data_IF_851072697989
#
_entry.id   IF_851072697989
#
_cell.length_a   1.000
_cell.length_b   1.000
_cell.length_c   1.000
_cell.angle_alpha   90.00
_cell.angle_beta   90.00
_cell.angle_gamma   90.00
#
_symmetry.space_group_name_H-M   'P 1'
#
loop_
_entity.id
_entity.type
_entity.pdbx_description
1 polymer ?
#
# COMPACT_ATOMS: atom_id res chain seq x y z
N UNK A 1 -3.58 15.66 -14.18
CA UNK A 1 -4.33 14.82 -14.97
C UNK A 1 -3.72 13.59 -15.93
N UNK A 2 -3.55 14.43 -16.75
CA UNK A 2 -2.57 13.48 -17.74
C UNK A 2 -2.07 12.40 -17.51
N UNK A 3 -1.06 11.95 -16.61
CA UNK A 3 -0.42 10.70 -16.28
C UNK A 3 -1.79 10.21 -15.38
N UNK A 4 -2.76 9.95 -15.33
CA UNK A 4 -3.50 9.23 -14.53
C UNK A 4 -4.56 8.88 -15.73
N UNK A 5 -4.80 9.77 -17.06
CA UNK A 5 -6.28 9.47 -18.04
C UNK A 5 -5.03 9.29 -19.26
N UNK A 6 -3.97 8.73 -18.82
CA UNK A 6 -2.98 8.40 -20.44
C UNK A 6 -3.77 7.18 -21.17
N UNK A 7 -3.61 6.76 -22.59
CA UNK A 7 -4.12 6.09 -22.97
C UNK A 7 -2.85 4.86 -23.19
N UNK A 8 -3.76 3.96 -23.07
CA UNK A 8 -2.94 2.97 -23.47
C UNK A 8 -2.11 2.54 -25.18
N UNK A 9 -0.70 2.81 -25.04
CA UNK A 9 -0.16 2.68 -26.87
C UNK A 9 0.25 1.28 -27.27
N UNK A 10 -0.49 0.57 -28.27
CA UNK A 10 0.41 -0.41 -28.47
C UNK A 10 -0.40 -1.62 -27.75
N UNK A 11 -1.16 -1.20 -26.94
CA UNK A 11 -2.14 -2.62 -26.34
C UNK A 11 -0.30 -2.84 -24.95
N UNK A 12 -0.21 -1.82 -24.88
CA UNK A 12 1.08 -2.50 -23.60
C UNK A 12 0.78 -1.22 -22.88
N UNK A 13 0.82 -1.85 -21.29
CA UNK A 13 0.47 -1.32 -20.45
C UNK A 13 1.51 -0.10 -19.59
N UNK A 14 2.52 -0.95 -20.02
CA UNK A 14 3.83 -0.01 -19.92
C UNK A 14 4.15 0.98 -20.67
N UNK A 15 3.39 1.39 -22.03
CA UNK A 15 3.53 2.38 -22.28
C UNK A 15 2.95 3.68 -21.51
N UNK A 16 2.40 3.50 -20.67
CA UNK A 16 1.48 4.73 -19.90
C UNK A 16 2.85 5.02 -18.48
N UNK A 17 3.09 5.85 -18.58
CA UNK A 17 3.65 6.41 -17.31
C UNK A 17 3.88 6.46 -16.22
N UNK A 18 2.36 6.26 -15.72
CA UNK A 18 2.49 5.90 -13.97
C UNK A 18 2.58 4.67 -13.79
N UNK A 19 2.27 3.66 -15.11
CA UNK A 19 2.57 2.11 -14.72
C UNK A 19 3.90 1.64 -14.79
N UNK A 20 4.54 2.49 -16.10
CA UNK A 20 5.85 2.30 -15.75
C UNK A 20 6.42 2.44 -14.87
N UNK A 21 6.65 3.89 -14.01
CA UNK A 21 6.73 3.96 -12.59
C UNK A 21 6.36 3.67 -11.90
N UNK A 22 5.21 3.05 -11.70
CA UNK A 22 4.91 1.73 -10.67
C UNK A 22 5.63 0.38 -10.72
N UNK A 23 6.40 0.26 -12.01
CA UNK A 23 7.39 -1.05 -11.62
C UNK A 23 8.71 -0.63 -11.48
N UNK A 24 9.07 0.65 -11.26
CA UNK A 24 10.50 1.07 -10.45
C UNK A 24 10.32 1.00 -9.39
N UNK A 25 9.07 0.98 -8.42
CA UNK A 25 8.97 1.04 -7.03
C UNK A 25 8.76 -0.47 -6.91
N UNK A 26 9.21 -1.51 -7.65
CA UNK A 26 9.36 -2.98 -7.24
C UNK A 26 10.44 -3.08 -7.32
N UNK A 27 12.06 -2.23 -7.13
CA UNK A 27 13.33 -2.66 -7.11
C UNK A 27 13.76 -2.14 -5.59
N UNK A 28 14.31 -3.00 -5.11
CA UNK A 28 15.11 -2.36 -3.48
C UNK A 28 15.92 -1.01 -3.87
N UNK A 29 16.16 -0.58 -2.77
CA UNK A 29 16.63 1.17 -2.57
C UNK A 29 17.97 1.07 -3.80
N UNK A 30 18.96 -0.12 -3.48
CA UNK A 30 20.81 -0.11 -3.71
C UNK A 30 20.27 -0.95 -5.40
N UNK A 31 19.18 -0.92 -6.13
CA UNK A 31 18.86 -1.19 -7.57
C UNK A 31 19.39 -2.67 -7.87
N UNK A 32 19.54 -3.47 -6.82
CA UNK A 32 20.36 -5.22 -6.58
C UNK A 32 19.32 -6.40 -6.79
N UNK A 33 18.13 -6.11 -6.67
CA UNK A 33 16.74 -7.09 -6.65
C UNK A 33 15.25 -6.32 -6.65
N UNK A 34 14.30 -7.15 -6.82
CA UNK A 34 12.71 -6.71 -6.13
C UNK A 34 12.62 -6.77 -4.84
N UNK A 35 11.40 -5.64 -4.71
CA UNK A 35 11.21 -6.07 -3.59
C UNK A 35 10.14 -7.18 -3.02
N UNK A 36 9.98 -7.75 -2.02
CA UNK A 36 9.09 -8.49 -1.81
C UNK A 36 7.64 -8.02 -1.80
N UNK A 37 6.34 -9.18 -2.26
CA UNK A 37 5.11 -8.74 -3.07
C UNK A 37 4.55 -8.11 -2.01
N UNK A 38 5.03 -8.24 -0.94
CA UNK A 38 3.96 -7.48 0.40
C UNK A 38 4.51 -5.93 0.27
N UNK A 39 5.94 -5.58 0.18
CA UNK A 39 6.33 -4.44 0.11
C UNK A 39 5.93 -3.79 -0.88
N UNK A 40 5.90 -4.21 -2.37
CA UNK A 40 5.33 -3.93 -3.44
C UNK A 40 3.99 -3.48 -3.54
N UNK A 41 2.66 -4.00 -3.05
CA UNK A 41 1.54 -3.72 -2.96
C UNK A 41 1.58 -2.71 -1.78
N UNK A 42 2.28 -2.32 -0.62
CA UNK A 42 1.90 -1.26 -0.59
C UNK A 42 2.05 -0.18 -1.28
N UNK A 43 3.30 -0.63 -1.71
CA UNK A 43 3.06 1.05 -3.00
C UNK A 43 2.00 0.89 -3.96
N UNK A 44 2.25 0.04 -4.33
CA UNK A 44 0.39 -0.09 -5.28
C UNK A 44 -0.36 0.30 -4.98
N UNK A 45 -0.74 0.29 -4.02
CA UNK A 45 -2.05 0.94 -2.81
C UNK A 45 -2.03 2.10 -2.75
N UNK A 46 -0.60 2.75 -2.44
CA UNK A 46 -0.24 3.82 -2.16
C UNK A 46 -0.91 4.61 -3.63
N UNK A 47 -0.16 3.82 -4.88
CA UNK A 47 -0.89 5.07 -5.89
C UNK A 47 -2.05 5.05 -6.27
N UNK A 48 -2.66 3.94 -5.98
CA UNK A 48 -4.07 3.38 -6.15
C UNK A 48 -4.55 4.51 -5.49
N UNK A 49 -4.44 4.40 -3.90
CA UNK A 49 -5.26 5.53 -3.43
C UNK A 49 -5.26 7.25 -3.77
N UNK A 50 -3.88 7.80 -4.16
CA UNK A 50 -3.68 8.69 -4.54
C UNK A 50 -5.02 9.03 -5.93
N UNK A 51 -4.65 8.17 -6.64
CA UNK A 51 -5.09 8.36 -7.88
C UNK A 51 -6.79 8.47 -7.54
N UNK A 52 -7.46 7.76 -6.36
CA UNK A 52 -8.81 7.89 -6.07
C UNK A 52 -9.22 9.28 -5.54
N UNK A 53 -8.44 10.05 -4.59
CA UNK A 53 -8.18 11.10 -4.72
C UNK A 53 -8.50 12.26 -5.95
N UNK A 54 -7.30 12.35 -6.77
CA UNK A 54 -7.18 12.84 -7.45
C UNK A 54 -8.26 12.97 -8.64
N UNK A 55 -8.93 11.68 -8.81
CA UNK A 55 -10.76 11.34 -9.46
C UNK A 55 -11.54 12.25 -9.03
N UNK A 56 -11.66 12.40 -7.63
CA UNK A 56 -12.45 12.40 -6.79
C UNK A 56 -12.37 14.22 -7.31
N UNK A 57 -11.37 15.11 -7.18
CA UNK A 57 -11.07 16.34 -7.91
C UNK A 57 -11.45 16.25 -8.73
N UNK A 58 -11.05 16.27 -9.68
CA UNK A 58 -11.08 15.84 -11.13
C UNK A 58 -12.76 15.81 -10.89
N UNK A 59 -13.48 14.81 -10.66
CA UNK A 59 -14.94 14.92 -10.91
C UNK A 59 -15.58 15.61 -10.40
N UNK A 60 -14.82 16.01 -8.84
CA UNK A 60 -15.97 17.02 -8.57
C UNK A 60 -15.26 18.05 -7.28
N UNK A 61 -14.79 19.22 -8.24
CA UNK A 61 -13.49 19.76 -7.67
C UNK A 61 -14.01 20.79 -6.58
N UNK A 62 -13.41 20.90 -5.87
CA UNK A 62 -14.15 21.89 -4.69
C UNK A 62 -13.87 23.15 -5.01
N UNK A 63 -12.97 23.62 -5.94
CA UNK A 63 -12.95 24.79 -6.67
C UNK A 63 -12.55 25.08 -7.71
N UNK A 64 -12.85 25.92 -8.72
CA UNK A 64 -12.57 25.74 -10.02
C UNK A 64 -10.74 25.99 -10.56
N UNK A 65 -10.61 25.49 -11.44
CA UNK A 65 -9.14 25.30 -11.76
C UNK A 65 -9.13 25.78 -13.28
N UNK A 66 -8.92 27.34 -13.78
CA UNK A 66 -9.11 28.35 -14.98
C UNK A 66 -7.91 27.35 -15.85
N UNK A 67 -6.53 26.63 -15.10
CA UNK A 67 -5.09 26.47 -15.68
C UNK A 67 -5.62 25.43 -16.74
N UNK A 68 -6.16 24.61 -15.66
CA UNK A 68 -6.58 22.99 -16.14
C UNK A 68 -8.06 23.19 -16.99
N UNK A 69 -8.60 24.09 -17.32
CA UNK A 69 -10.15 24.28 -18.03
C UNK A 69 -11.42 23.36 -17.18
N UNK A 70 -11.06 23.20 -15.84
CA UNK A 70 -11.75 22.46 -14.81
C UNK A 70 -12.74 23.67 -14.02
N UNK A 71 -13.61 23.55 -14.35
CA UNK A 71 -14.70 24.34 -13.71
C UNK A 71 -15.55 23.22 -12.20
N UNK A 72 -15.37 24.20 -10.79
CA UNK A 72 -16.07 23.87 -10.05
C UNK A 72 -17.22 22.79 -10.39
N UNK A 73 -17.64 22.34 -9.09
CA UNK A 73 -18.23 21.10 -9.22
C UNK A 73 -20.00 21.84 -8.83
N UNK A 74 -20.63 21.79 -9.72
CA UNK A 74 -21.80 22.16 -9.60
C UNK A 74 -23.05 21.59 -8.78
N UNK A 75 -23.85 22.41 -8.15
CA UNK A 75 -24.58 22.33 -6.90
C UNK A 75 -25.49 20.81 -6.71
N UNK A 76 -25.61 20.72 -7.94
CA UNK A 76 -26.71 19.54 -8.42
C UNK A 76 -26.12 18.81 -9.41
N UNK A 77 -26.67 17.23 -9.29
CA UNK A 77 -25.93 16.19 -10.44
C UNK A 77 -24.13 16.08 -10.64
N UNK A 78 -23.97 15.92 -9.04
CA UNK A 78 -23.09 15.54 -9.02
C UNK A 78 -22.81 14.10 -9.09
N UNK A 79 -23.50 13.34 -8.79
CA UNK A 79 -23.39 11.70 -8.58
C UNK A 79 -22.95 11.19 -10.05
N UNK A 80 -24.07 11.98 -10.92
CA UNK A 80 -24.03 11.51 -13.09
C UNK A 80 -22.77 11.81 -12.94
N UNK A 81 -21.97 13.11 -12.95
CA UNK A 81 -20.41 13.34 -13.20
C UNK A 81 -19.42 12.73 -12.60
N UNK A 82 -19.62 12.13 -11.31
CA UNK A 82 -18.73 11.30 -10.89
C UNK A 82 -18.83 10.11 -11.26
N UNK A 83 -20.29 9.71 -11.41
CA UNK A 83 -20.48 8.07 -12.55
C UNK A 83 -19.77 8.28 -13.34
N UNK A 84 -20.05 9.21 -14.30
CA UNK A 84 -19.43 9.24 -15.65
C UNK A 84 -17.67 9.19 -15.36
N UNK A 85 -17.05 9.78 -14.72
CA UNK A 85 -15.71 9.43 -14.43
C UNK A 85 -14.87 8.48 -13.94
N UNK A 86 -15.80 7.66 -13.32
CA UNK A 86 -15.38 6.13 -12.37
C UNK A 86 -15.96 5.61 -13.80
N UNK A 87 -16.93 5.46 -14.60
CA UNK A 87 -17.15 4.74 -16.13
C UNK A 87 -16.02 4.97 -16.63
N UNK A 88 -15.79 5.57 -16.95
CA UNK A 88 -14.17 6.28 -17.82
C UNK A 88 -12.52 5.53 -17.11
N UNK A 89 -12.39 6.07 -16.47
CA UNK A 89 -11.04 5.31 -15.80
C UNK A 89 -11.27 4.50 -14.33
N UNK A 90 -12.47 4.10 -13.81
CA UNK A 90 -12.19 3.65 -12.19
C UNK A 90 -12.55 2.08 -12.75
N UNK A 91 -12.78 1.85 -13.72
CA UNK A 91 -13.96 0.16 -13.92
C UNK A 91 -13.11 -0.25 -14.34
N UNK A 92 -13.41 -1.58 -14.43
CA UNK A 92 -12.56 -3.01 -15.12
C UNK A 92 -12.55 -2.54 -16.80
N UNK A 93 -11.89 -2.93 -17.50
CA UNK A 93 -11.79 -2.58 -19.14
C UNK A 93 -11.79 -1.05 -19.41
N UNK A 94 -11.37 -0.11 -18.17
CA UNK A 94 -11.10 1.10 -19.24
C UNK A 94 -9.75 1.55 -19.61
N UNK A 95 -9.32 0.54 -19.37
CA UNK A 95 -7.97 0.73 -19.90
C UNK A 95 -7.10 1.76 -20.03
N UNK A 96 -7.66 2.36 -18.85
CA UNK A 96 -6.64 3.08 -17.91
C UNK A 96 -5.45 2.76 -17.25
N UNK A 97 -4.51 3.85 -16.42
CA UNK A 97 -3.20 3.46 -15.08
C UNK A 97 -3.95 2.87 -14.38
N UNK A 98 -4.70 3.14 -13.70
CA UNK A 98 -6.07 3.00 -12.54
C UNK A 98 -6.19 1.79 -12.38
N UNK A 99 -6.43 1.09 -13.57
CA UNK A 99 -7.20 -0.11 -14.06
C UNK A 99 -6.10 -1.40 -13.84
N UNK A 100 -5.04 -1.25 -14.43
CA UNK A 100 -3.77 -1.65 -14.72
C UNK A 100 -3.12 -1.68 -13.09
N UNK A 101 -3.05 -0.87 -12.47
CA UNK A 101 -2.41 -0.77 -11.18
C UNK A 101 -3.68 -1.76 -10.35
N UNK A 102 -4.96 -1.71 -10.32
CA UNK A 102 -5.00 -2.40 -9.63
C UNK A 102 -5.24 -3.58 -10.02
N UNK A 103 -5.03 -4.34 -11.34
CA UNK A 103 -5.00 -5.73 -11.58
C UNK A 103 -3.57 -6.32 -11.51
N UNK A 104 -2.72 -5.31 -11.13
CA UNK A 104 -1.42 -5.60 -10.72
C UNK A 104 -1.25 -5.58 -9.39
N UNK A 105 -2.06 -4.92 -8.56
CA UNK A 105 -2.08 -4.91 -7.14
C UNK A 105 -2.92 -6.48 -6.80
N UNK A 106 -3.90 -6.84 -7.16
CA UNK A 106 -4.86 -7.93 -6.95
C UNK A 106 -4.16 -9.27 -6.99
N UNK A 107 -3.25 -9.41 -8.75
CA UNK A 107 -2.33 -10.34 -9.00
C UNK A 107 -1.28 -10.51 -7.62
N UNK A 108 -0.61 -9.95 -7.45
CA UNK A 108 0.36 -9.02 -6.50
C UNK A 108 -0.28 -9.96 -4.96
N UNK A 109 -1.22 -9.54 -4.77
CA UNK A 109 -1.97 -10.19 -3.02
C UNK A 109 -2.11 -11.64 -3.50
N UNK A 110 -2.43 -12.10 -4.19
CA UNK A 110 -2.43 -13.71 -4.49
C UNK A 110 -0.78 -13.92 -4.32
N UNK A 111 -0.39 -13.77 -4.92
CA UNK A 111 1.58 -14.06 -4.61
C UNK A 111 1.85 -13.88 -3.12
N UNK A 112 1.41 -12.30 -2.70
CA UNK A 112 2.09 -12.21 -1.17
C UNK A 112 1.16 -12.76 -0.22
N UNK A 113 -0.07 -13.54 -0.41
CA UNK A 113 -0.95 -14.75 -0.17
C UNK A 113 0.18 -15.98 0.53
N UNK A 114 0.70 -16.14 -0.70
CA UNK A 114 1.72 -17.56 -0.91
C UNK A 114 2.98 -17.59 -0.06
N UNK A 115 3.32 -15.97 0.04
CA UNK A 115 5.14 -15.64 0.56
C UNK A 115 4.87 -16.15 2.08
N UNK A 116 5.73 -16.70 2.97
CA UNK A 116 6.12 -16.98 4.39
C UNK A 116 5.83 -15.38 5.17
N UNK A 117 4.49 -15.40 5.67
CA UNK A 117 4.08 -14.15 6.18
C UNK A 117 5.59 -13.91 7.07
N UNK A 118 5.20 -12.37 7.42
CA UNK A 118 6.52 -11.21 7.87
C UNK A 118 6.49 -11.29 9.06
N UNK A 119 5.87 -12.14 9.83
CA UNK A 119 6.01 -12.74 11.20
C UNK A 119 7.56 -13.33 11.14
N UNK A 120 8.38 -12.92 10.67
CA UNK A 120 9.79 -13.50 11.32
C UNK A 120 10.08 -13.76 12.53
N UNK A 121 9.38 -14.49 13.74
CA UNK A 121 9.98 -14.45 14.45
C UNK A 121 11.66 -15.29 13.74
N UNK A 122 12.26 -15.30 13.82
CA UNK A 122 13.91 -16.01 14.00
C UNK A 122 14.13 -16.53 14.85
N UNK A 123 14.53 -17.36 14.97
CA UNK A 123 15.43 -18.37 16.05
C UNK A 123 16.68 -18.17 15.65
N UNK A 124 17.25 -18.29 16.57
CA UNK A 124 18.64 -18.67 16.35
C UNK A 124 19.17 -20.10 16.67
N UNK A 125 19.79 -20.73 15.59
CA UNK A 125 20.41 -21.74 15.37
C UNK A 125 20.15 -23.05 16.96
N UNK A 126 20.90 -21.87 17.99
CA UNK A 126 20.59 -22.44 19.43
C UNK A 126 19.23 -22.94 20.44
N UNK A 127 18.82 -21.62 19.07
CA UNK A 127 16.77 -21.68 20.06
C UNK A 127 17.20 -20.80 21.18
N UNK A 128 18.19 -19.49 21.84
CA UNK A 128 18.59 -18.96 22.89
C UNK A 128 17.88 -17.83 22.47
N UNK A 129 17.73 -17.24 20.98
CA UNK A 129 17.47 -16.09 20.62
C UNK A 129 15.93 -16.23 19.87
N UNK A 130 15.64 -15.19 20.11
CA UNK A 130 14.17 -14.70 19.00
C UNK A 130 14.54 -13.23 18.75
N UNK A 131 14.16 -13.25 17.43
CA UNK A 131 14.11 -12.13 16.91
C UNK A 131 13.29 -11.55 16.04
N UNK A 132 12.37 -10.21 16.34
CA UNK A 132 11.43 -10.07 15.64
C UNK A 132 11.53 -8.71 15.01
N UNK A 133 11.36 -8.89 13.38
CA UNK A 133 12.20 -7.38 12.42
C UNK A 133 13.29 -7.32 12.70
N UNK A 134 14.24 -7.76 12.98
CA UNK A 134 15.31 -7.60 13.20
C UNK A 134 16.00 -6.15 14.16
N UNK A 135 15.02 -5.86 15.12
CA UNK A 135 15.00 -4.71 15.55
C UNK A 135 14.62 -5.23 17.41
N UNK A 136 14.19 -6.07 17.11
CA UNK A 136 13.78 -6.89 18.58
C UNK A 136 14.30 -7.91 18.59
N UNK A 137 15.24 -8.20 19.80
CA UNK A 137 16.14 -9.47 20.17
C UNK A 137 15.46 -9.96 21.59
N UNK A 138 14.63 -10.74 21.70
CA UNK A 138 14.54 -11.53 22.83
C UNK A 138 15.31 -12.82 23.35
N UNK A 139 15.71 -12.68 24.34
CA UNK A 139 17.04 -13.93 24.71
C UNK A 139 16.06 -14.50 25.47
N UNK A 140 16.11 -16.15 25.59
CA UNK A 140 15.12 -16.90 26.28
C UNK A 140 15.67 -16.79 27.90
N UNK A 141 17.18 -16.27 28.28
CA UNK A 141 17.21 -16.05 29.51
C UNK A 141 16.37 -14.82 30.16
N UNK A 142 16.09 -14.08 29.65
CA UNK A 142 15.00 -12.39 30.09
C UNK A 142 13.73 -13.13 30.00
N UNK A 143 13.42 -13.36 28.92
CA UNK A 143 11.94 -14.19 28.93
C UNK A 143 11.68 -15.16 30.51
N UNK A 144 12.53 -15.85 30.61
CA UNK A 144 12.57 -16.70 31.63
C UNK A 144 12.39 -16.31 33.02
N UNK A 145 13.26 -14.99 33.06
CA UNK A 145 13.03 -13.75 34.13
C UNK A 145 11.57 -12.81 34.26
N UNK A 146 11.05 -13.09 33.42
CA UNK A 146 9.80 -12.41 33.31
C UNK A 146 9.00 -12.86 34.46
N UNK A 147 8.15 -14.09 34.50
CA UNK A 147 7.43 -14.65 35.31
C UNK A 147 7.84 -13.99 36.93
N UNK A 148 9.18 -14.44 36.83
CA UNK A 148 9.82 -13.60 38.31
C UNK A 148 9.40 -12.46 38.69
N UNK A 149 10.10 -11.56 37.63
CA UNK A 149 9.92 -10.28 37.82
C UNK A 149 8.11 -9.70 37.80
N UNK A 150 7.48 -10.18 36.86
CA UNK A 150 5.96 -9.90 37.08
C UNK A 150 5.53 -10.38 38.77
N UNK A 151 5.95 -11.39 39.04
CA UNK A 151 5.34 -11.73 40.59
C UNK A 151 5.98 -10.68 41.68
N UNK A 152 7.41 -10.97 41.82
CA UNK A 152 7.90 -9.95 42.21
C UNK A 152 7.12 -8.68 42.50
N UNK A 153 6.73 -7.90 41.25
CA UNK A 153 6.00 -6.73 40.80
C UNK A 153 4.45 -6.89 41.11
N UNK A 154 3.71 -7.93 41.40
CA UNK A 154 2.60 -7.79 41.56
C UNK A 154 2.65 -8.20 43.38
N UNK A 155 3.13 -9.08 43.79
CA UNK A 155 3.77 -9.07 45.78
C UNK A 155 4.16 -7.08 46.04
N UNK A 156 4.33 -6.70 45.45
CA UNK A 156 5.16 -5.63 45.87
C UNK A 156 3.82 -4.33 45.66
N UNK A 157 2.55 -4.46 44.63
CA UNK A 157 1.65 -3.68 44.52
C UNK A 157 0.58 -4.01 45.86
N UNK A 158 0.32 -5.48 46.21
CA UNK A 158 -0.59 -6.25 46.78
C UNK A 158 0.16 -5.77 48.30
N UNK A 159 1.39 -5.05 48.63
CA UNK A 159 1.71 -4.56 49.70
C UNK A 159 1.77 -3.23 50.18
N UNK A 160 1.26 -2.74 48.80
CA UNK A 160 0.81 -1.24 48.74
C UNK A 160 -0.61 -1.02 48.86
N UNK A 161 -1.21 -1.94 49.08
CA UNK A 161 -2.86 -1.75 49.26
C UNK A 161 -3.09 -2.41 50.97
#
# INVERSE_FOLDING_TARGET
MAFCTEEVMGGRPDSMLLVYFSGVLGFSADLTGFLPARSYTSNLAALIYIQRLLFLEYALPAQGYPRLGIARRPRTGQIARLQNVRQEYLVLGSQSPFEELFSLLVFRRAIAGSETPAFLLKWSDDGQILSYKDDIVVHMEQFRRLPKALLERAESLCEQL
#
